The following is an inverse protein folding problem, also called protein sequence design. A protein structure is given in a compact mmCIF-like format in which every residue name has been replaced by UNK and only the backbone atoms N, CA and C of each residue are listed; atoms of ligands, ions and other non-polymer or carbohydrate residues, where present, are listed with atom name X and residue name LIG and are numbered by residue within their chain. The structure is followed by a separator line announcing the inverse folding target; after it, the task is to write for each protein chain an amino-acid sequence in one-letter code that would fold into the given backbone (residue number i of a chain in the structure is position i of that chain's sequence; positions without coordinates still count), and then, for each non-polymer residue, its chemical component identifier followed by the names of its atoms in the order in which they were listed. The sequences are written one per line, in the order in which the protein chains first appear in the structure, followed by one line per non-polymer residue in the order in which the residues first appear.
data_IF_364010870617
#
_entry.id   IF_364010870617
#
_cell.length_a   1.000
_cell.length_b   1.000
_cell.length_c   1.000
_cell.angle_alpha   90.00
_cell.angle_beta   90.00
_cell.angle_gamma   90.00
#
_symmetry.space_group_name_H-M   'P 1'
#
loop_
_entity.id
_entity.type
_entity.pdbx_description
1 polymer ?
#
# COMPACT_ATOMS: atom_id res chain seq x y z
N UNK A 1 7.07 18.56 -2.77
CA UNK A 1 6.94 16.85 -1.74
C UNK A 1 8.20 16.57 -1.36
N UNK A 2 8.82 16.55 -0.29
CA UNK A 2 10.17 16.02 0.13
C UNK A 2 9.78 14.29 -0.20
N UNK A 3 10.88 13.88 -0.33
CA UNK A 3 11.37 12.47 -0.72
C UNK A 3 11.59 11.89 0.77
N UNK A 4 10.53 11.71 1.90
CA UNK A 4 11.04 10.96 2.78
C UNK A 4 11.30 9.59 2.62
N UNK A 5 12.72 9.46 2.24
CA UNK A 5 13.64 8.33 2.38
C UNK A 5 13.58 7.47 3.67
N UNK A 6 12.23 6.38 3.45
CA UNK A 6 11.90 5.19 4.69
C UNK A 6 13.23 4.29 4.67
N UNK A 7 14.13 3.98 5.88
CA UNK A 7 14.96 2.53 5.90
C UNK A 7 13.93 1.51 6.26
N UNK A 8 14.30 0.80 5.13
CA UNK A 8 13.53 -0.65 5.55
C UNK A 8 14.64 -1.67 5.92
N UNK A 9 13.74 -2.62 6.60
CA UNK A 9 15.16 -3.59 6.99
C UNK A 9 14.12 -5.06 6.66
N UNK A 10 14.97 -5.91 5.90
CA UNK A 10 14.23 -7.24 5.48
C UNK A 10 14.27 -7.78 6.72
N UNK A 11 12.71 -8.55 7.10
CA UNK A 11 13.23 -8.97 8.22
C UNK A 11 13.57 -10.70 8.23
N UNK A 12 13.90 -11.05 7.01
CA UNK A 12 14.53 -12.47 6.99
C UNK A 12 16.05 -12.19 6.84
N UNK A 13 16.74 -11.24 6.21
CA UNK A 13 18.21 -10.87 6.30
C UNK A 13 18.76 -9.73 6.70
N UNK A 14 18.08 -8.80 7.49
CA UNK A 14 18.16 -7.84 8.09
C UNK A 14 19.06 -6.67 7.78
N UNK A 15 18.59 -6.74 6.43
CA UNK A 15 19.32 -6.29 5.34
C UNK A 15 18.45 -4.63 5.24
N UNK A 16 19.40 -3.79 5.78
CA UNK A 16 18.92 -2.04 5.45
C UNK A 16 19.29 -1.70 4.00
N UNK A 17 17.48 -1.05 3.44
CA UNK A 17 17.71 -0.56 2.24
C UNK A 17 16.61 0.85 2.13
N UNK A 18 17.00 1.50 1.66
CA UNK A 18 16.28 2.98 1.05
C UNK A 18 15.01 2.60 0.51
N UNK A 19 14.05 2.72 0.90
CA UNK A 19 12.24 3.05 0.38
C UNK A 19 12.63 4.18 -0.23
N UNK A 20 12.44 4.68 -1.21
CA UNK A 20 12.14 6.04 -1.72
C UNK A 20 10.27 5.75 -2.68
N UNK A 21 9.31 6.11 -2.29
CA UNK A 21 8.44 5.95 -2.66
C UNK A 21 8.26 6.47 -3.86
N UNK A 22 8.98 8.05 -4.38
CA UNK A 22 8.76 8.40 -5.39
C UNK A 22 9.10 7.67 -6.40
N UNK A 23 10.48 6.86 -6.06
CA UNK A 23 11.42 5.86 -7.38
C UNK A 23 10.25 4.95 -7.61
N UNK A 24 9.57 3.96 -6.25
CA UNK A 24 9.05 3.18 -6.99
C UNK A 24 7.40 3.24 -7.47
N UNK A 25 6.88 4.55 -6.83
CA UNK A 25 6.08 5.29 -7.97
C UNK A 25 5.90 5.28 -9.50
N UNK A 26 7.16 6.50 -9.83
CA UNK A 26 7.47 6.05 -11.20
C UNK A 26 7.76 4.85 -11.82
N UNK A 27 8.42 3.78 -11.21
CA UNK A 27 8.65 2.12 -11.75
C UNK A 27 7.37 1.74 -11.81
N UNK A 28 6.65 2.26 -10.99
CA UNK A 28 4.95 1.41 -11.21
C UNK A 28 4.47 1.73 -12.49
N UNK A 29 4.69 3.29 -12.70
CA UNK A 29 3.86 4.27 -13.93
C UNK A 29 4.76 3.78 -15.00
N UNK A 30 5.55 3.59 -15.08
CA UNK A 30 6.48 3.09 -16.45
C UNK A 30 6.30 1.44 -16.79
N UNK A 31 6.16 0.33 -15.43
CA UNK A 31 5.23 -0.63 -16.06
C UNK A 31 4.07 -0.56 -16.12
N UNK A 32 2.99 0.28 -15.85
CA UNK A 32 1.69 0.41 -16.90
C UNK A 32 1.85 0.74 -18.06
N UNK A 33 2.55 1.91 -18.11
CA UNK A 33 2.93 2.56 -19.84
C UNK A 33 3.83 1.30 -20.64
N UNK A 34 4.20 0.47 -20.48
CA UNK A 34 4.98 -0.42 -21.08
C UNK A 34 3.69 -1.99 -21.31
N UNK A 35 2.73 -1.52 -20.18
CA UNK A 35 1.91 -2.97 -20.27
C UNK A 35 1.02 -2.35 -21.59
N UNK A 36 0.31 -1.36 -21.41
CA UNK A 36 -0.56 -0.34 -22.31
C UNK A 36 0.10 -0.74 -23.37
N UNK A 37 1.25 -0.10 -23.95
CA UNK A 37 1.86 -0.33 -25.07
C UNK A 37 2.41 -2.04 -25.59
N UNK A 38 2.28 -2.84 -25.01
CA UNK A 38 2.71 -4.07 -25.29
C UNK A 38 1.48 -4.79 -25.33
N UNK A 39 0.42 -4.96 -24.77
CA UNK A 39 -0.96 -4.62 -25.30
C UNK A 39 -1.64 -4.66 -26.24
N UNK A 40 -1.64 -3.21 -26.74
CA UNK A 40 -1.78 -2.67 -27.82
C UNK A 40 -1.46 -2.91 -29.35
N UNK A 41 0.26 -3.35 -28.66
CA UNK A 41 1.14 -3.63 -30.18
C UNK A 41 0.33 -5.48 -30.22
N UNK A 42 0.03 -6.05 -29.10
CA UNK A 42 -0.47 -7.27 -29.52
C UNK A 42 -1.06 -7.92 -30.30
N UNK A 43 -2.71 -6.51 -29.84
CA UNK A 43 -3.51 -6.88 -30.37
C UNK A 43 -3.22 -6.65 -32.01
N UNK A 44 -2.84 -5.65 -32.19
CA UNK A 44 -2.36 -5.09 -33.91
C UNK A 44 -1.90 -6.64 -34.69
N UNK A 45 -1.00 -6.95 -34.08
CA UNK A 45 -0.60 -8.44 -34.80
C UNK A 45 -1.22 -9.24 -34.01
N UNK A 46 -2.50 -9.53 -33.77
CA UNK A 46 -3.34 -10.66 -33.73
C UNK A 46 -4.04 -11.12 -34.78
N UNK A 47 -4.18 -12.17 -34.75
CA UNK A 47 -4.38 -13.39 -35.78
C UNK A 47 -3.38 -12.74 -37.28
N UNK A 48 -2.57 -12.27 -37.34
CA UNK A 48 -1.38 -12.35 -38.33
C UNK A 48 -0.35 -13.40 -38.53
N UNK A 49 -1.02 -14.88 -39.69
CA UNK A 49 0.50 -15.20 -39.49
C UNK A 49 1.48 -14.80 -39.66
N UNK A 50 2.13 -13.97 -40.45
CA UNK A 50 3.20 -12.98 -40.47
C UNK A 50 4.29 -12.83 -39.24
N UNK A 51 3.03 -12.60 -38.07
CA UNK A 51 3.64 -11.77 -37.01
C UNK A 51 3.39 -13.03 -35.42
N UNK A 52 3.55 -14.37 -36.26
CA UNK A 52 2.85 -15.11 -35.03
C UNK A 52 3.88 -15.36 -33.98
N UNK A 53 5.47 -15.74 -34.79
CA UNK A 53 6.67 -15.35 -33.50
C UNK A 53 6.46 -13.66 -32.26
N UNK A 54 6.18 -12.47 -33.36
CA UNK A 54 5.80 -11.45 -32.44
C UNK A 54 4.87 -11.51 -31.57
N UNK A 55 3.79 -12.15 -31.77
CA UNK A 55 2.67 -12.59 -30.99
C UNK A 55 3.07 -12.80 -29.43
N UNK A 56 3.76 -14.32 -29.98
CA UNK A 56 4.52 -15.08 -28.60
C UNK A 56 4.72 -14.38 -27.60
N UNK A 57 6.28 -13.18 -28.37
CA UNK A 57 7.11 -13.09 -27.52
C UNK A 57 6.44 -11.79 -26.96
N UNK A 58 5.64 -11.27 -27.32
CA UNK A 58 5.20 -9.98 -26.86
C UNK A 58 4.05 -10.51 -25.48
N UNK A 59 3.28 -11.98 -25.76
CA UNK A 59 2.49 -12.34 -24.98
C UNK A 59 4.02 -12.98 -23.69
N UNK A 60 4.96 -13.12 -23.84
CA UNK A 60 6.23 -13.62 -22.29
C UNK A 60 6.62 -12.38 -22.26
N UNK A 61 6.69 -11.09 -23.06
CA UNK A 61 7.32 -9.43 -22.14
C UNK A 61 5.82 -9.10 -21.55
N UNK A 62 4.93 -9.33 -21.46
CA UNK A 62 3.64 -9.06 -20.96
C UNK A 62 3.66 -9.48 -19.83
N UNK A 63 3.97 -10.90 -19.69
CA UNK A 63 4.37 -11.76 -18.63
C UNK A 63 5.13 -11.08 -17.41
N UNK A 64 6.22 -11.06 -18.12
CA UNK A 64 7.31 -10.27 -17.47
C UNK A 64 7.43 -9.27 -16.35
N UNK A 65 6.47 -8.16 -17.56
CA UNK A 65 5.83 -7.05 -16.99
C UNK A 65 5.15 -7.20 -15.68
N UNK A 66 4.49 -7.66 -16.02
CA UNK A 66 3.07 -7.90 -15.12
C UNK A 66 3.07 -8.49 -13.44
N UNK A 67 4.33 -9.18 -13.93
CA UNK A 67 5.17 -9.80 -12.34
C UNK A 67 5.50 -8.77 -12.46
N UNK A 68 7.07 -7.63 -12.44
CA UNK A 68 7.25 -6.78 -12.16
C UNK A 68 6.78 -6.00 -11.20
N UNK A 69 5.35 -5.50 -11.75
CA UNK A 69 4.46 -4.53 -11.20
C UNK A 69 3.93 -4.99 -10.11
N UNK A 70 3.55 -6.38 -10.07
CA UNK A 70 3.25 -6.75 -8.50
C UNK A 70 4.14 -6.83 -7.82
N UNK A 71 5.38 -7.27 -8.09
CA UNK A 71 6.23 -7.06 -6.77
C UNK A 71 6.72 -5.99 -6.72
N UNK A 72 6.58 -4.82 -7.25
CA UNK A 72 6.58 -3.43 -7.15
C UNK A 72 5.46 -3.07 -5.91
N UNK A 73 4.11 -3.41 -6.52
CA UNK A 73 2.92 -3.14 -5.50
C UNK A 73 3.12 -4.11 -4.11
N UNK A 74 3.56 -5.23 -4.27
CA UNK A 74 3.77 -5.88 -2.81
C UNK A 74 5.19 -5.03 -1.54
N UNK A 75 5.75 -4.71 -2.92
CA UNK A 75 6.92 -3.71 -1.72
C UNK A 75 6.69 -2.94 -1.16
N UNK A 76 5.49 -1.85 -2.01
CA UNK A 76 5.18 -0.85 -1.95
C UNK A 76 4.04 -0.78 -0.39
N UNK A 77 3.26 -2.24 -0.37
CA UNK A 77 2.15 -2.52 0.49
C UNK A 77 2.88 -2.76 1.57
N UNK A 78 4.43 -3.69 1.76
CA UNK A 78 4.88 -4.14 2.80
C UNK A 78 5.97 -2.63 3.18
N UNK A 79 6.22 -1.54 2.50
CA UNK A 79 6.79 -0.45 2.90
C UNK A 79 5.82 0.34 3.81
N UNK A 80 4.19 0.61 3.68
CA UNK A 80 3.49 1.34 4.40
C UNK A 80 3.34 0.27 5.82
N UNK A 81 2.88 -1.10 5.43
CA UNK A 81 3.09 -1.74 6.68
C UNK A 81 3.88 -1.32 7.81
N UNK A 82 5.59 -1.45 6.72
CA UNK A 82 6.19 -1.29 8.25
C UNK A 82 6.38 0.80 8.73
N UNK A 83 6.11 1.11 8.03
CA UNK A 83 6.03 2.45 8.24
C UNK A 83 5.17 2.77 9.58
N UNK A 84 3.52 2.13 9.50
CA UNK A 84 2.19 1.78 10.09
C UNK A 84 2.99 1.51 11.43
N UNK A 85 3.73 0.21 11.51
CA UNK A 85 3.89 -0.32 12.68
C UNK A 85 4.90 0.65 13.66
N UNK A 86 5.94 0.94 12.77
CA UNK A 86 6.59 1.82 13.90
C UNK A 86 6.12 2.96 13.81
N UNK A 87 5.23 3.72 13.31
CA UNK A 87 4.88 4.92 14.00
C UNK A 87 3.57 4.46 15.47
N UNK A 88 2.70 3.56 15.33
CA UNK A 88 2.45 2.48 16.32
C UNK A 88 3.77 2.56 17.52
N UNK A 89 4.32 1.60 16.97
CA UNK A 89 5.39 1.76 18.37
C UNK A 89 5.95 2.86 18.93
N UNK A 90 6.25 3.90 17.90
CA UNK A 90 6.41 4.71 18.45
C UNK A 90 5.80 5.83 19.74
N UNK A 91 4.14 5.61 18.92
CA UNK A 91 3.08 5.95 19.92
C UNK A 91 2.78 5.52 21.00
N UNK A 92 2.98 4.16 21.17
CA UNK A 92 2.88 2.85 21.99
C UNK A 92 3.81 3.96 23.60
N UNK A 93 5.11 3.38 22.91
CA UNK A 93 6.60 4.36 24.15
C UNK A 93 5.76 5.37 24.32
N UNK A 94 5.75 6.51 23.75
CA UNK A 94 5.73 7.90 24.02
C UNK A 94 4.21 7.79 25.05
N UNK A 95 3.29 7.18 24.98
CA UNK A 95 1.88 6.74 25.89
C UNK A 95 2.60 6.12 27.27
N UNK A 96 3.28 5.03 27.39
CA UNK A 96 3.59 4.28 28.29
C UNK A 96 4.96 4.93 28.96
N UNK A 97 5.53 6.26 28.68
CA UNK A 97 6.85 6.77 28.89
C UNK A 97 6.12 8.24 29.69
N UNK A 98 4.29 8.74 29.28
CA UNK A 98 4.08 9.75 29.88
C UNK A 98 3.06 9.55 30.84
N UNK A 99 2.25 8.14 30.38
CA UNK A 99 1.18 7.76 31.25
C UNK A 99 1.12 6.50 31.96
N UNK A 100 2.33 5.54 31.73
CA UNK A 100 2.10 4.62 32.43
C UNK A 100 1.77 2.96 31.67
N UNK A 101 2.12 2.15 31.82
CA UNK A 101 1.48 1.00 31.36
C UNK A 101 -0.14 0.95 31.44
N UNK A 102 -0.74 1.16 32.84
CA UNK A 102 -2.01 1.77 32.83
C UNK A 102 -2.76 2.40 31.91
N UNK A 103 -2.11 3.82 31.74
CA UNK A 103 -2.64 4.84 30.83
C UNK A 103 -2.71 4.61 29.22
N UNK A 104 -1.63 3.80 28.53
CA UNK A 104 -1.59 3.03 27.64
C UNK A 104 -3.21 1.72 27.46
N UNK A 105 -3.44 1.13 28.73
CA UNK A 105 -4.54 0.31 28.66
C UNK A 105 -5.40 1.09 28.66
N UNK A 106 -5.77 2.41 29.39
CA UNK A 106 -7.14 2.60 29.48
C UNK A 106 -7.37 3.10 27.95
N UNK A 107 -6.32 3.71 26.89
CA UNK A 107 -6.27 4.51 25.99
C UNK A 107 -7.05 3.56 24.40
N UNK A 108 -6.20 2.32 24.82
CA UNK A 108 -6.58 1.26 23.55
C UNK A 108 -8.01 1.12 24.05
N UNK A 109 -8.35 0.43 25.49
CA UNK A 109 -9.86 0.08 25.59
C UNK A 109 -11.03 1.56 25.01
N UNK A 110 -10.75 2.44 25.32
CA UNK A 110 -11.35 3.71 25.06
C UNK A 110 -11.07 3.85 23.48
N UNK A 111 -10.24 3.56 22.46
CA UNK A 111 -10.07 3.32 20.97
C UNK A 111 -10.83 1.99 21.02
N UNK A 112 -10.85 1.05 21.55
CA UNK A 112 -11.73 -0.54 21.06
C UNK A 112 -12.94 0.21 21.23
N UNK A 113 -13.79 0.89 21.76
CA UNK A 113 -14.83 1.11 22.38
C UNK A 113 -15.89 2.13 21.64
N UNK A 114 -14.76 3.21 21.20
CA UNK A 114 -15.17 3.99 19.94
C UNK A 114 -15.01 3.62 18.77
N UNK A 115 -14.25 2.64 18.71
CA UNK A 115 -14.03 1.59 16.94
C UNK A 115 -15.28 0.56 17.27
N UNK A 116 -15.55 0.35 17.99
CA UNK A 116 -17.15 -0.83 17.80
C UNK A 116 -18.22 -0.07 16.98
N UNK A 117 -18.42 1.33 17.10
CA UNK A 117 -18.96 2.50 16.87
C UNK A 117 -19.38 2.44 15.25
N UNK A 118 -18.17 2.08 14.45
CA UNK A 118 -17.76 2.11 13.10
C UNK A 118 -17.92 0.84 12.58
N UNK A 119 -18.54 1.02 11.20
CA UNK A 119 -18.09 -0.19 9.90
C UNK A 119 -16.65 0.18 9.65
N UNK A 120 -16.24 -1.58 9.47
CA UNK A 120 -14.71 -1.17 8.58
C UNK A 120 -14.97 -0.53 7.12
N UNK A 121 -16.48 -0.82 6.85
CA UNK A 121 -16.45 0.15 5.43
C UNK A 121 -16.33 2.10 5.57
N UNK A 122 -16.72 2.80 7.03
CA UNK A 122 -16.62 3.64 7.34
C UNK A 122 -15.39 3.96 7.80
N UNK A 123 -14.58 3.18 8.18
CA UNK A 123 -13.19 3.37 8.75
C UNK A 123 -12.33 3.35 7.27
N UNK A 124 -12.58 2.47 6.96
CA UNK A 124 -11.74 2.47 5.22
C UNK A 124 -12.27 4.11 4.35
N UNK A 125 -13.54 4.49 4.57
CA UNK A 125 -14.09 5.63 3.63
C UNK A 125 -13.13 6.94 4.09
N UNK A 126 -12.65 6.77 5.47
CA UNK A 126 -12.35 8.60 6.03
C UNK A 126 -14.10 9.22 6.42
N UNK A 127 -14.79 8.36 5.96
CA UNK A 127 -15.73 9.14 6.83
C UNK A 127 -16.44 8.73 8.07
N UNK A 128 -16.21 9.63 9.15
CA UNK A 128 -16.49 8.91 10.63
C UNK A 128 -17.78 9.67 10.91
N UNK A 129 -18.76 8.72 10.12
CA UNK A 129 -20.29 7.84 10.56
C UNK A 129 -20.38 7.78 11.68
N UNK A 130 -20.72 8.09 12.79
CA UNK A 130 -20.79 7.18 14.00
C UNK A 130 -22.37 6.42 13.74
N UNK A 131 -22.48 4.77 13.48
CA UNK A 131 -23.54 4.04 13.41
C UNK A 131 -24.01 3.90 14.68
N UNK A 132 -25.22 5.03 14.64
CA UNK A 132 -26.62 4.47 15.43
C UNK A 132 -26.93 5.37 16.66
N UNK A 133 -26.31 6.74 16.44
CA UNK A 133 -26.83 6.98 17.47
C UNK A 133 -28.14 8.48 16.73
N UNK A 134 -29.39 8.07 16.87
CA UNK A 134 -30.04 9.38 16.73
C UNK A 134 -29.60 10.62 16.89
N UNK A 135 -29.73 11.50 16.02
CA UNK A 135 -29.76 13.30 16.05
C UNK A 135 -28.58 13.90 16.83
N UNK A 136 -28.02 14.39 15.63
CA UNK A 136 -27.53 15.99 15.72
C UNK A 136 -26.51 16.23 14.80
N UNK A 137 -26.75 16.48 13.75
CA UNK A 137 -25.27 17.14 12.68
C UNK A 137 -25.27 18.77 13.71
N UNK A 138 -23.89 18.87 14.21
CA UNK A 138 -23.58 20.14 14.22
C UNK A 138 -22.90 20.15 13.55
N UNK A 139 -22.75 21.37 13.05
CA UNK A 139 -21.92 22.52 11.75
C UNK A 139 -21.11 23.34 13.06
#
# INVERSE_FOLDING_TARGET
MQNESTQLVCPHCHYEFQYNDGKIGADIRKCHEKLNYLMERREIVRGNFKYAKEFKRLGVEISRVTKQLSRLKDYRRLAGEHKEKQEFLAFKEAVKEFWGEDGYKRCIKYVCEETKGYTIADIAKGTYTKAGRNGAVIN
#
